data_IF_513397164132
#
_entry.id   IF_513397164132
#
_cell.length_a   1.000
_cell.length_b   1.000
_cell.length_c   1.000
_cell.angle_alpha   90.00
_cell.angle_beta   90.00
_cell.angle_gamma   90.00
#
_symmetry.space_group_name_H-M   'P 1'
#
loop_
_entity.id
_entity.type
_entity.pdbx_description
1 polymer ?
#
# COMPACT_ATOMS: atom_id res chain seq x y z
N UNK A 1 -1.34 -24.62 -19.77
CA UNK A 1 -2.71 -24.03 -19.92
C UNK A 1 -2.40 -22.86 -18.63
N UNK A 2 -2.49 -21.65 -19.06
CA UNK A 2 -3.00 -20.29 -17.84
C UNK A 2 -3.80 -21.09 -17.36
N UNK A 3 -4.04 -21.10 -15.83
CA UNK A 3 -4.94 -21.20 -15.47
C UNK A 3 -6.09 -20.20 -15.01
N UNK A 4 -7.21 -20.08 -15.70
CA UNK A 4 -7.98 -18.77 -15.68
C UNK A 4 -9.32 -19.12 -14.32
N UNK A 5 -8.98 -17.93 -13.81
CA UNK A 5 -10.01 -18.05 -12.96
C UNK A 5 -10.88 -16.83 -12.58
N UNK A 6 -12.36 -16.79 -11.88
CA UNK A 6 -13.19 -15.45 -11.58
C UNK A 6 -13.05 -15.43 -10.13
N UNK A 7 -13.15 -14.19 -10.09
CA UNK A 7 -13.64 -13.70 -8.82
C UNK A 7 -14.54 -12.34 -8.69
N UNK A 8 -15.43 -11.77 -7.95
CA UNK A 8 -16.19 -10.80 -8.04
C UNK A 8 -15.84 -9.35 -7.68
N UNK A 9 -14.39 -9.62 -7.00
CA UNK A 9 -13.64 -7.98 -6.57
C UNK A 9 -12.24 -8.41 -6.43
N UNK A 10 -11.49 -8.04 -7.24
CA UNK A 10 -10.14 -7.86 -7.04
C UNK A 10 -9.40 -6.93 -6.54
N UNK A 11 -8.61 -6.89 -5.33
CA UNK A 11 -8.03 -5.69 -5.03
C UNK A 11 -6.78 -5.97 -4.92
N UNK A 12 -5.41 -5.12 -6.22
CA UNK A 12 -4.17 -4.52 -5.88
C UNK A 12 -3.60 -4.25 -5.27
N UNK A 13 -2.96 -4.66 -4.32
CA UNK A 13 -2.33 -4.35 -3.36
C UNK A 13 -2.27 -4.31 -1.71
N UNK A 14 -2.10 -4.07 -0.85
CA UNK A 14 -1.98 -4.92 0.32
C UNK A 14 -1.61 -3.79 1.62
N UNK A 15 -1.34 -2.80 0.89
CA UNK A 15 -1.03 -1.63 2.00
C UNK A 15 -2.59 -1.44 2.74
N UNK A 16 -2.87 -0.20 3.70
CA UNK A 16 -3.96 -0.05 4.61
C UNK A 16 -5.18 -0.01 3.78
N UNK A 17 -5.38 0.88 2.33
CA UNK A 17 -6.08 1.11 1.78
C UNK A 17 -6.64 -0.65 0.85
N UNK A 18 -5.69 -1.55 0.47
CA UNK A 18 -6.12 -2.64 0.32
C UNK A 18 -7.16 -3.53 1.47
N UNK A 19 -6.35 -3.46 2.15
CA UNK A 19 -6.81 -4.50 3.43
C UNK A 19 -8.38 -3.52 4.00
N UNK A 20 -8.61 -2.01 3.99
CA UNK A 20 -9.22 -1.68 4.12
C UNK A 20 -10.50 -1.21 3.19
N UNK A 21 -10.08 -1.66 2.13
CA UNK A 21 -11.33 -1.78 0.74
C UNK A 21 -11.64 -3.97 1.24
N UNK A 22 -10.46 -4.40 1.27
CA UNK A 22 -10.90 -5.99 1.81
C UNK A 22 -11.80 -6.42 2.78
N UNK A 23 -11.68 -5.53 3.82
CA UNK A 23 -12.26 -6.07 5.31
C UNK A 23 -14.18 -5.45 4.71
N UNK A 24 -14.05 -4.58 4.27
CA UNK A 24 -15.72 -3.66 3.75
C UNK A 24 -16.43 -4.86 2.44
N UNK A 25 -15.57 -5.28 1.52
CA UNK A 25 -15.34 -5.98 0.51
C UNK A 25 -16.36 -7.30 1.38
N UNK A 26 -15.39 -7.82 2.30
CA UNK A 26 -16.01 -9.16 2.58
C UNK A 26 -17.08 -9.46 3.49
N UNK A 27 -17.18 -7.87 4.10
CA UNK A 27 -18.26 -7.43 5.17
C UNK A 27 -20.07 -7.83 3.99
N UNK A 28 -19.70 -6.90 2.76
CA UNK A 28 -20.15 -7.21 1.67
C UNK A 28 -20.83 -8.75 0.93
N UNK A 29 -19.91 -9.67 1.76
CA UNK A 29 -19.82 -10.78 0.79
C UNK A 29 -19.78 -11.33 -0.82
N UNK A 30 -18.94 -10.20 -0.98
CA UNK A 30 -17.77 -10.27 -1.85
C UNK A 30 -16.82 -11.20 -2.09
N UNK A 31 -16.65 -12.06 -1.25
CA UNK A 31 -15.39 -12.65 -1.25
C UNK A 31 -14.15 -11.96 -1.90
N UNK A 32 -13.42 -10.84 -1.66
CA UNK A 32 -12.65 -10.39 -2.31
C UNK A 32 -11.66 -10.86 -2.49
N UNK A 33 -10.36 -11.18 -3.88
CA UNK A 33 -9.38 -11.57 -4.01
C UNK A 33 -8.48 -10.49 -3.67
N UNK A 34 -7.34 -10.81 -3.26
CA UNK A 34 -6.39 -9.63 -2.88
C UNK A 34 -4.85 -9.79 -3.74
N UNK A 35 -4.24 -9.21 -4.00
CA UNK A 35 -2.97 -9.37 -4.74
C UNK A 35 -1.74 -8.83 -4.21
N UNK A 36 -1.04 -8.65 -3.22
CA UNK A 36 -0.21 -7.95 -2.30
C UNK A 36 0.56 -6.96 -3.05
N UNK A 37 1.30 -7.78 -4.44
CA UNK A 37 1.97 -6.54 -5.27
C UNK A 37 3.47 -7.21 -4.32
N UNK A 38 4.86 -6.56 -4.36
CA UNK A 38 5.96 -6.43 -4.57
C UNK A 38 6.49 -6.71 -2.82
N UNK A 39 5.85 -5.71 -2.19
CA UNK A 39 6.06 -5.43 -0.76
C UNK A 39 4.47 -5.87 -0.09
N UNK A 40 4.40 -7.24 0.16
CA UNK A 40 3.06 -7.12 1.51
C UNK A 40 3.02 -6.53 2.52
N UNK A 41 1.44 -5.88 2.49
CA UNK A 41 1.54 -4.44 4.14
C UNK A 41 2.31 -3.27 3.57
N UNK A 42 2.47 -3.25 2.37
CA UNK A 42 3.18 -1.76 1.62
C UNK A 42 4.58 -0.90 2.50
N UNK A 43 4.31 0.22 2.43
CA UNK A 43 4.98 1.10 3.09
C UNK A 43 5.35 1.03 4.43
N UNK A 44 4.11 0.84 5.46
CA UNK A 44 4.14 1.12 6.97
C UNK A 44 4.68 -0.32 6.99
N UNK A 45 5.12 -1.20 6.73
CA UNK A 45 6.17 -2.53 7.24
C UNK A 45 7.62 -1.75 6.93
N UNK A 46 8.07 -0.64 6.88
CA UNK A 46 9.22 -0.34 6.28
C UNK A 46 9.37 0.67 7.62
N UNK A 47 8.34 0.84 8.14
CA UNK A 47 8.20 2.46 9.13
C UNK A 47 7.97 1.53 10.60
N UNK A 48 8.73 1.95 11.66
CA UNK A 48 9.15 1.37 13.20
C UNK A 48 7.76 2.25 13.89
N UNK A 49 7.30 3.17 13.95
CA UNK A 49 6.21 3.69 14.87
C UNK A 49 5.34 4.15 14.29
N UNK A 50 3.93 4.00 13.68
CA UNK A 50 2.53 4.96 12.69
C UNK A 50 1.96 5.85 14.13
N UNK A 51 2.18 6.90 14.08
CA UNK A 51 1.56 7.82 15.36
C UNK A 51 0.18 8.46 14.48
N UNK A 52 -0.66 8.40 13.13
CA UNK A 52 -1.03 9.07 13.20
C UNK A 52 -2.52 7.86 12.64
N UNK A 53 -2.34 6.68 12.69
CA UNK A 53 -3.57 5.99 11.99
C UNK A 53 -4.71 5.97 13.08
N UNK A 54 -5.83 6.45 12.52
CA UNK A 54 -6.87 6.33 14.26
C UNK A 54 -6.89 5.30 14.75
N UNK A 55 -7.45 4.93 15.88
CA UNK A 55 -7.34 3.75 16.81
C UNK A 55 -6.14 3.48 17.66
N UNK A 56 -5.37 4.15 17.40
CA UNK A 56 -4.14 3.86 17.87
C UNK A 56 -3.32 5.13 18.55
N UNK A 57 -4.16 5.53 20.11
CA UNK A 57 -3.79 6.63 20.39
C UNK A 57 -2.17 6.91 21.05
N UNK A 58 -1.67 6.00 21.07
CA UNK A 58 0.07 5.47 22.12
C UNK A 58 0.71 5.13 20.01
N UNK A 59 0.60 5.32 19.27
CA UNK A 59 1.26 4.92 18.26
C UNK A 59 1.10 3.26 18.25
N UNK A 60 1.87 3.02 17.14
CA UNK A 60 1.79 1.16 16.93
C UNK A 60 2.80 0.73 15.65
N UNK A 61 3.40 -0.20 16.01
CA UNK A 61 4.60 -0.29 14.97
C UNK A 61 3.68 -0.72 14.05
N UNK A 62 4.60 -0.33 12.69
CA UNK A 62 3.81 -0.47 11.56
C UNK A 62 4.08 -1.86 10.95
N UNK A 63 4.34 -3.10 10.92
CA UNK A 63 4.58 -4.00 10.87
C UNK A 63 3.05 -4.74 11.70
N UNK A 64 3.18 -4.48 12.92
CA UNK A 64 2.05 -5.18 13.93
C UNK A 64 0.94 -4.42 13.12
N UNK A 65 0.26 -3.64 12.52
CA UNK A 65 -0.63 -2.82 12.51
C UNK A 65 -1.37 -3.28 10.62
N UNK A 66 -0.04 -3.62 10.10
CA UNK A 66 -0.32 -4.39 8.87
C UNK A 66 -0.75 -6.23 9.18
N UNK A 67 -0.08 -6.34 9.76
CA UNK A 67 -0.63 -8.01 10.72
C UNK A 67 -2.08 -7.66 10.99
N UNK A 68 -2.49 -6.76 11.69
CA UNK A 68 -3.63 -6.74 12.62
C UNK A 68 -4.99 -6.83 10.93
N UNK A 69 -4.50 -5.76 10.39
CA UNK A 69 -5.15 -5.38 9.15
C UNK A 69 -5.51 -6.92 8.53
N UNK A 70 -4.25 -7.24 7.59
CA UNK A 70 -4.62 -8.87 7.38
C UNK A 70 -5.48 -9.83 7.80
N UNK A 71 -4.96 -9.72 9.03
CA UNK A 71 -5.73 -10.85 9.72
C UNK A 71 -7.47 -10.77 10.08
N UNK A 72 -7.96 -8.90 9.76
CA UNK A 72 -9.21 -8.71 10.05
C UNK A 72 -9.86 -8.34 8.77
N UNK A 73 -8.80 -8.35 7.30
CA UNK A 73 -9.44 -8.75 5.96
C UNK A 73 -9.81 -10.29 5.91
N UNK A 74 -8.82 -11.60 6.24
CA UNK A 74 -8.79 -12.80 6.45
C UNK A 74 -10.14 -12.90 6.91
N UNK A 75 -10.45 -13.06 8.17
CA UNK A 75 -11.81 -12.86 9.01
C UNK A 75 -13.10 -12.55 8.21
N UNK A 76 -13.02 -11.73 7.56
CA UNK A 76 -14.15 -11.24 6.68
C UNK A 76 -14.05 -12.01 5.02
N UNK A 77 -13.16 -13.41 5.05
CA UNK A 77 -12.83 -14.33 3.88
C UNK A 77 -12.73 -13.46 2.83
N UNK A 78 -11.69 -12.32 2.82
CA UNK A 78 -10.64 -12.11 2.01
C UNK A 78 -9.89 -12.72 1.64
N UNK A 79 -9.21 -13.85 0.63
CA UNK A 79 -8.14 -14.25 0.03
C UNK A 79 -7.30 -13.56 -0.29
N UNK A 80 -6.43 -13.49 0.53
CA UNK A 80 -4.95 -12.40 0.61
C UNK A 80 -3.98 -13.64 -0.20
N UNK A 81 -3.09 -12.86 -1.22
CA UNK A 81 -2.35 -13.52 -1.88
C UNK A 81 -1.18 -13.44 -2.12
N UNK A 82 0.28 -14.03 -1.76
CA UNK A 82 1.43 -12.90 -2.84
C UNK A 82 1.79 -13.31 -4.41
N UNK A 83 1.88 -12.28 -4.90
CA UNK A 83 1.99 -12.17 -6.38
C UNK A 83 1.84 -10.38 -6.56
N UNK A 84 1.72 -10.48 -7.83
CA UNK A 84 2.05 -9.40 -8.52
C UNK A 84 1.07 -9.09 -10.02
N UNK A 85 -0.27 -8.44 -10.00
CA UNK A 85 -0.26 -7.93 -11.28
C UNK A 85 0.26 -7.45 -12.65
N UNK A 86 0.86 -7.78 -13.15
CA UNK A 86 1.52 -7.18 -14.22
C UNK A 86 0.60 -6.79 -15.54
N UNK A 87 -0.29 -7.20 -15.54
CA UNK A 87 -1.20 -6.47 -16.94
C UNK A 87 -2.61 -6.41 -16.62
N UNK A 88 -3.38 -5.80 -16.77
CA UNK A 88 -4.99 -5.66 -16.90
C UNK A 88 -5.36 -4.96 -17.92
N UNK A 89 -6.52 -5.71 -18.89
CA UNK A 89 -7.26 -5.06 -19.39
C UNK A 89 -8.86 -4.87 -19.12
N UNK A 90 -9.20 -3.20 -18.94
CA UNK A 90 -10.27 -2.97 -18.51
C UNK A 90 -11.14 -2.89 -20.30
N UNK A 91 -10.88 -2.80 -20.77
CA UNK A 91 -11.62 -2.66 -22.05
C UNK A 91 -12.74 -2.84 -22.05
N UNK A 92 -13.15 -3.99 -21.32
CA UNK A 92 -14.63 -5.32 -21.30
C UNK A 92 -14.76 -5.51 -20.11
N UNK A 93 -15.79 -5.68 -19.05
CA UNK A 93 -16.22 -6.98 -18.32
C UNK A 93 -16.93 -7.83 -18.55
N UNK A 94 -16.48 -9.21 -17.99
CA UNK A 94 -15.31 -8.76 -16.65
C UNK A 94 -14.23 -8.75 -17.34
N UNK A 95 -13.40 -8.11 -16.11
CA UNK A 95 -11.79 -7.32 -16.51
C UNK A 95 -11.25 -8.51 -16.20
N UNK A 96 -10.00 -8.49 -17.26
CA UNK A 96 -8.97 -9.64 -17.49
C UNK A 96 -7.55 -9.15 -17.22
N UNK A 97 -7.11 -9.83 -15.63
CA UNK A 97 -5.81 -9.40 -15.35
C UNK A 97 -4.65 -10.61 -15.14
N UNK A 98 -3.54 -10.27 -15.31
CA UNK A 98 -2.52 -11.35 -15.32
C UNK A 98 -1.58 -11.48 -14.33
N UNK A 99 -0.90 -12.68 -13.88
CA UNK A 99 -0.16 -12.34 -12.90
C UNK A 99 1.30 -12.35 -13.17
N UNK A 100 2.59 -12.22 -12.26
CA UNK A 100 3.65 -12.30 -12.20
C UNK A 100 3.80 -13.96 -12.55
N UNK A 101 2.91 -15.00 -12.41
CA UNK A 101 2.87 -16.27 -12.93
C UNK A 101 2.95 -16.77 -13.99
N UNK A 102 1.88 -15.79 -15.17
CA UNK A 102 0.93 -15.69 -16.09
C UNK A 102 -0.19 -16.81 -16.17
N UNK A 103 -0.89 -16.72 -14.34
CA UNK A 103 -2.40 -17.37 -14.58
C UNK A 103 -3.11 -15.64 -14.56
N UNK A 104 -4.18 -16.10 -15.10
CA UNK A 104 -5.13 -15.18 -15.96
C UNK A 104 -6.26 -15.22 -14.75
N UNK A 105 -7.09 -13.88 -14.70
CA UNK A 105 -8.04 -13.38 -13.29
C UNK A 105 -9.18 -12.86 -14.11
N UNK A 106 -10.59 -12.89 -14.43
CA UNK A 106 -11.38 -12.66 -14.45
C UNK A 106 -12.28 -11.75 -13.79
N UNK A 107 -11.93 -10.58 -13.34
CA UNK A 107 -12.69 -10.08 -12.47
C UNK A 107 -13.85 -8.96 -12.73
N UNK A 108 -15.27 -9.15 -11.91
CA UNK A 108 -16.24 -8.46 -11.99
C UNK A 108 -15.95 -6.98 -11.70
N UNK A 109 -15.03 -6.71 -10.81
CA UNK A 109 -14.93 -5.26 -10.39
C UNK A 109 -13.50 -5.41 -9.72
N UNK A 110 -12.52 -4.07 -9.76
CA UNK A 110 -10.99 -4.13 -9.54
C UNK A 110 -11.14 -3.06 -9.23
N UNK A 111 -10.08 -2.93 -7.27
CA UNK A 111 -9.90 -2.05 -6.38
C UNK A 111 -8.17 -1.97 -6.83
N UNK A 112 -7.81 -1.01 -7.03
CA UNK A 112 -6.38 0.02 -7.19
C UNK A 112 -5.72 -0.07 -6.35
N UNK A 113 -5.24 -0.28 -5.11
CA UNK A 113 -4.47 0.29 -3.84
C UNK A 113 -3.33 -0.04 -3.96
N UNK A 114 -2.56 0.15 -5.26
CA UNK A 114 -0.78 -0.42 -5.27
C UNK A 114 -0.08 1.27 -4.51
N UNK A 115 -0.36 2.11 -4.17
CA UNK A 115 -0.01 3.24 -3.25
C UNK A 115 0.92 4.04 -4.25
N UNK A 116 2.01 4.48 -3.44
CA UNK A 116 2.97 5.33 -4.31
C UNK A 116 4.17 4.90 -3.40
N UNK A 117 5.63 5.11 -4.71
CA UNK A 117 6.94 5.19 -4.09
C UNK A 117 7.49 6.19 -3.91
N UNK A 118 8.14 6.72 -3.29
CA UNK A 118 8.92 7.87 -2.79
C UNK A 118 10.16 7.88 -4.15
N UNK A 119 10.36 9.27 -4.59
CA UNK A 119 11.40 9.66 -5.64
C UNK A 119 12.73 9.89 -4.78
N UNK A 120 13.52 8.66 -4.29
CA UNK A 120 14.72 9.80 -4.16
C UNK A 120 15.42 10.47 -5.34
N UNK A 121 17.10 10.61 -4.24
CA UNK A 121 18.15 11.31 -5.64
C UNK A 121 19.13 9.88 -6.00
N UNK A 122 18.87 8.95 -5.39
CA UNK A 122 19.73 7.97 -5.86
C UNK A 122 20.72 7.81 -4.80
N UNK A 123 21.44 8.65 -3.58
CA UNK A 123 21.98 8.37 -3.03
C UNK A 123 22.51 7.48 -2.17
N UNK A 124 23.65 6.70 -1.83
CA UNK A 124 23.71 5.48 -1.37
C UNK A 124 23.49 5.95 0.32
N UNK A 125 23.82 7.17 0.72
CA UNK A 125 23.70 7.38 2.24
C UNK A 125 21.54 7.53 2.12
N UNK A 126 21.19 8.00 1.35
CA UNK A 126 19.50 8.35 2.04
C UNK A 126 18.97 6.80 2.60
N UNK A 127 19.35 5.55 2.24
CA UNK A 127 18.69 4.44 3.03
C UNK A 127 18.96 4.47 3.81
N UNK A 128 20.15 4.54 4.57
CA UNK A 128 21.09 4.45 5.84
C UNK A 128 20.54 5.57 6.58
N UNK A 129 19.73 6.83 6.27
CA UNK A 129 19.54 7.97 6.74
C UNK A 129 17.55 8.02 6.69
N UNK A 130 17.39 7.11 5.97
CA UNK A 130 16.06 6.78 6.08
C UNK A 130 15.41 7.26 7.28
N UNK A 131 14.69 8.13 7.94
CA UNK A 131 13.98 7.66 9.29
C UNK A 131 14.86 8.62 10.29
N UNK A 132 16.36 8.50 9.80
CA UNK A 132 17.11 9.27 10.96
C UNK A 132 17.71 10.63 10.38
N UNK A 133 16.69 11.26 9.52
CA UNK A 133 17.63 12.47 8.54
C UNK A 133 16.90 12.72 7.53
N UNK A 134 16.72 11.65 7.19
CA UNK A 134 16.45 11.93 5.43
C UNK A 134 14.88 11.62 5.41
N UNK A 135 13.98 11.98 5.13
CA UNK A 135 12.34 11.66 5.12
C UNK A 135 11.90 12.11 3.63
N UNK A 136 10.66 11.52 2.81
CA UNK A 136 9.94 11.78 2.06
C UNK A 136 8.85 12.24 2.07
N UNK A 137 8.33 12.09 3.28
CA UNK A 137 6.98 12.85 3.96
C UNK A 137 7.11 13.88 4.90
N UNK A 138 6.60 14.87 4.96
CA UNK A 138 6.82 15.88 5.90
C UNK A 138 5.84 15.37 6.81
N UNK A 139 4.51 15.60 6.07
CA UNK A 139 3.43 15.43 7.26
C UNK A 139 3.26 13.74 7.98
N UNK A 140 4.29 12.78 7.63
CA UNK A 140 4.59 11.87 8.31
C UNK A 140 6.25 11.94 9.68
N UNK A 141 6.47 12.66 9.40
CA UNK A 141 8.02 13.04 10.24
C UNK A 141 8.12 14.06 10.36
N UNK A 142 7.68 15.59 9.93
CA UNK A 142 7.77 16.80 10.44
C UNK A 142 7.28 17.06 12.00
N UNK A 143 6.83 15.99 12.88
CA UNK A 143 6.75 16.43 14.04
C UNK A 143 8.20 16.38 14.73
N UNK A 144 9.17 15.10 14.24
CA UNK A 144 10.21 14.79 14.56
C UNK A 144 11.29 15.67 14.10
N UNK A 145 11.42 16.66 13.09
CA UNK A 145 11.64 17.75 12.89
C UNK A 145 11.68 19.45 13.44
N UNK A 146 10.95 19.23 14.24
CA UNK A 146 10.13 20.81 14.99
C UNK A 146 11.60 21.54 15.33
N UNK A 147 11.45 22.83 15.00
CA UNK A 147 12.56 23.58 15.05
C UNK A 147 13.84 23.38 15.15
N UNK A 148 14.12 22.45 14.16
CA UNK A 148 15.56 22.24 13.14
C UNK A 148 15.56 22.48 11.95
N UNK A 149 16.86 23.42 11.70
CA UNK A 149 17.06 23.35 10.16
C UNK A 149 16.72 22.29 9.45
N UNK A 150 16.13 22.49 8.11
CA UNK A 150 16.21 21.20 7.29
C UNK A 150 15.73 21.84 6.23
N UNK A 151 16.10 20.69 4.87
CA UNK A 151 16.63 21.35 3.74
C UNK A 151 15.45 20.70 2.79
N UNK A 152 14.16 21.02 1.91
CA UNK A 152 13.69 20.36 1.42
C UNK A 152 14.39 20.30 -0.39
N UNK A 153 14.57 19.06 -0.64
CA UNK A 153 15.52 18.68 -2.80
C UNK A 153 14.06 18.95 -2.95
N UNK A 154 13.85 19.74 -3.92
CA UNK A 154 12.90 19.53 -5.16
C UNK A 154 12.36 20.91 -5.99
N UNK A 155 11.53 20.47 -6.62
CA UNK A 155 11.04 21.98 -6.92
C UNK A 155 9.19 21.43 -8.03
N UNK A 156 9.06 20.71 -7.39
CA UNK A 156 7.87 19.95 -8.01
C UNK A 156 6.64 20.54 -6.94
N UNK A 157 5.19 20.25 -7.17
CA UNK A 157 4.35 20.67 -6.51
C UNK A 157 4.66 20.30 -4.58
N UNK A 158 4.74 18.68 -4.73
CA UNK A 158 4.86 17.83 -3.39
C UNK A 158 6.16 18.65 -2.36
N UNK A 159 7.32 18.81 -3.02
CA UNK A 159 8.33 19.78 -2.55
C UNK A 159 8.06 20.75 -1.89
N UNK A 160 7.07 21.84 -2.76
CA UNK A 160 6.31 23.03 -1.90
C UNK A 160 6.16 23.27 -1.20
N UNK A 161 4.67 21.84 -1.16
CA UNK A 161 3.56 21.54 -0.09
C UNK A 161 4.22 21.17 1.06
N UNK A 162 5.60 20.18 0.81
CA UNK A 162 6.18 19.66 2.14
C UNK A 162 7.05 20.64 2.89
N UNK A 163 7.63 21.71 1.96
CA UNK A 163 8.07 22.88 2.33
C UNK A 163 7.26 23.85 3.44
N UNK A 164 6.04 24.24 3.17
CA UNK A 164 5.22 24.82 3.66
C UNK A 164 4.75 24.30 4.84
N UNK A 165 4.52 22.80 4.79
CA UNK A 165 4.09 22.65 6.50
C UNK A 165 5.23 22.70 7.51
#
# INVERSE_FOLDING_TARGET
MANREHTRCLIIGSGPAGYTAAIYAGRANLHPTVYCGLQSGGQLTQTTMVDNFPGYPQGVDGNQMMQDLRSQAERFDADVRDGIIVKADFSKAPYLLTTDRGDEIEADTVIIATGASAKYLGLDDEKKYNGLGVSACATCDGFFYRKKTVAVVGGGDTACEEADY
#
